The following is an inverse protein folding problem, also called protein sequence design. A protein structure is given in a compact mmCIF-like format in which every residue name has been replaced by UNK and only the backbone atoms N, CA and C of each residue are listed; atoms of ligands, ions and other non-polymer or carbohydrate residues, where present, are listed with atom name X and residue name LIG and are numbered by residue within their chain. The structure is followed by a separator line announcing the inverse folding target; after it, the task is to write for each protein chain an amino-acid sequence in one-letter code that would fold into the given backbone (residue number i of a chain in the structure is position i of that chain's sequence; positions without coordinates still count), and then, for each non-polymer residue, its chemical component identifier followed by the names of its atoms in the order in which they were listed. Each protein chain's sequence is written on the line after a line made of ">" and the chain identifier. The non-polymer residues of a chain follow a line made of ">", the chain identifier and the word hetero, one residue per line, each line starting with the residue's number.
data_IF_538032084314
#
_entry.id   IF_538032084314
#
_cell.length_a   1.000
_cell.length_b   1.000
_cell.length_c   1.000
_cell.angle_alpha   90.00
_cell.angle_beta   90.00
_cell.angle_gamma   90.00
#
_symmetry.space_group_name_H-M   'P 1'
#
loop_
_entity.id
_entity.type
_entity.pdbx_description
1 polymer ?
#
# COMPACT_ATOMS: atom_id res chain seq x y z
N UNK A 1 -2.41 16.23 6.61
CA UNK A 1 -0.66 16.00 7.18
C UNK A 1 -0.94 14.96 5.86
N UNK A 2 0.32 15.23 4.88
CA UNK A 2 0.80 14.35 3.47
C UNK A 2 1.36 13.32 4.39
N UNK A 3 1.03 12.12 3.56
CA UNK A 3 1.28 10.67 3.40
C UNK A 3 2.36 10.68 2.53
N UNK A 4 3.19 10.02 2.41
CA UNK A 4 4.42 10.24 1.50
C UNK A 4 4.57 8.73 1.04
N UNK A 5 4.09 7.52 1.36
CA UNK A 5 4.14 6.07 1.00
C UNK A 5 3.12 5.75 0.90
N UNK A 6 1.78 5.84 1.76
CA UNK A 6 0.17 5.95 1.81
C UNK A 6 -0.22 6.42 0.82
N UNK A 7 -0.22 6.06 -1.05
CA UNK A 7 -1.24 7.09 -1.87
C UNK A 7 -2.79 6.21 -2.07
N UNK A 8 -3.91 7.13 -1.18
CA UNK A 8 -4.84 5.96 -1.45
C UNK A 8 -5.92 6.46 -2.39
N UNK A 9 -6.52 5.30 -3.35
CA UNK A 9 -7.63 5.55 -4.37
C UNK A 9 -8.69 5.20 -3.72
N UNK A 10 -9.84 6.22 -3.81
CA UNK A 10 -11.37 6.21 -3.30
C UNK A 10 -11.67 6.02 -4.39
N UNK A 11 -12.64 4.87 -3.62
CA UNK A 11 -13.82 4.31 -4.62
C UNK A 11 -15.15 4.56 -3.48
N UNK A 12 -16.20 5.58 -4.45
CA UNK A 12 -17.46 5.86 -3.83
C UNK A 12 -18.70 4.77 -3.81
N UNK A 13 -19.37 4.51 -3.44
CA UNK A 13 -20.78 3.85 -3.43
C UNK A 13 -21.78 4.75 -3.67
N UNK A 14 -22.97 4.35 -4.41
CA UNK A 14 -24.35 4.69 -4.22
C UNK A 14 -25.13 5.40 -3.34
N UNK A 15 -24.90 4.20 -2.01
CA UNK A 15 -25.31 5.00 -0.50
C UNK A 15 -24.67 5.68 0.09
N UNK A 16 -23.23 6.33 -0.26
CA UNK A 16 -22.29 6.96 -0.26
C UNK A 16 -21.60 6.74 0.90
N UNK A 17 -21.72 5.08 1.29
CA UNK A 17 -20.45 4.58 1.74
C UNK A 17 -19.06 4.59 0.64
N UNK A 18 -18.16 4.17 0.95
CA UNK A 18 -16.90 3.58 0.05
C UNK A 18 -15.78 2.95 0.73
N UNK A 19 -14.64 2.76 0.09
CA UNK A 19 -13.42 2.16 0.24
C UNK A 19 -12.21 3.02 -0.05
N UNK A 20 -11.11 3.11 0.61
CA UNK A 20 -9.86 3.49 0.30
C UNK A 20 -9.19 2.34 0.38
N UNK A 21 -8.54 1.97 -1.29
CA UNK A 21 -6.83 0.98 -1.61
C UNK A 21 -6.15 1.97 -1.77
N UNK A 22 -4.88 1.37 -0.95
CA UNK A 22 -3.16 1.24 -0.73
C UNK A 22 -2.49 0.20 -1.14
N UNK A 23 -1.61 0.61 -2.03
CA UNK A 23 -0.54 -0.50 -2.19
C UNK A 23 0.88 0.12 -2.07
N UNK A 24 1.49 -0.12 -0.96
CA UNK A 24 3.06 0.39 -1.14
C UNK A 24 3.42 -0.63 -0.65
N UNK A 25 5.18 -0.37 -1.76
CA UNK A 25 6.70 -0.85 -2.03
C UNK A 25 7.74 -0.19 -1.15
N UNK A 26 7.94 -0.59 -0.11
CA UNK A 26 9.37 0.50 0.22
C UNK A 26 10.29 -0.31 0.87
N UNK A 27 11.72 -0.77 0.49
CA UNK A 27 12.77 -1.27 1.14
C UNK A 27 13.26 -1.12 2.45
N UNK A 28 13.69 -1.93 2.59
CA UNK A 28 14.14 -2.22 4.60
C UNK A 28 14.55 -1.14 5.17
N UNK A 29 14.87 -0.35 4.46
CA UNK A 29 15.64 1.25 5.34
C UNK A 29 13.99 1.78 5.28
N UNK A 30 13.05 2.47 4.13
CA UNK A 30 11.59 2.59 4.13
C UNK A 30 11.15 2.22 4.93
N UNK A 31 11.03 0.66 5.18
CA UNK A 31 9.83 0.27 6.00
C UNK A 31 9.52 0.78 7.14
N UNK A 32 10.11 1.33 8.33
CA UNK A 32 9.96 1.73 9.55
C UNK A 32 9.06 3.27 9.27
N UNK A 33 9.38 3.61 8.07
CA UNK A 33 8.65 5.50 7.79
C UNK A 33 7.26 5.02 7.06
N UNK A 34 7.27 3.93 6.63
CA UNK A 34 5.68 3.57 6.42
C UNK A 34 5.09 2.51 7.28
N UNK A 35 5.11 1.92 7.83
CA UNK A 35 4.90 1.29 9.06
C UNK A 35 4.13 2.76 9.83
N UNK A 36 4.92 3.65 10.38
CA UNK A 36 4.23 5.14 10.99
C UNK A 36 3.64 5.66 10.83
N UNK A 37 3.59 5.75 9.05
CA UNK A 37 2.32 6.28 8.00
C UNK A 37 0.93 5.71 8.46
N UNK A 38 0.81 4.00 7.97
CA UNK A 38 -0.07 2.86 8.57
C UNK A 38 -0.56 3.22 9.83
N UNK A 39 0.21 2.79 11.09
CA UNK A 39 0.27 3.78 12.39
C UNK A 39 -1.02 4.31 12.62
N UNK A 40 -0.51 5.84 12.00
CA UNK A 40 -1.07 7.20 12.15
C UNK A 40 -2.40 6.68 11.92
N UNK A 41 -2.49 6.29 10.18
CA UNK A 41 -3.85 6.25 9.97
C UNK A 41 -5.12 5.26 10.55
N UNK A 42 -4.41 4.34 10.90
CA UNK A 42 -5.42 3.44 11.73
C UNK A 42 -5.17 3.88 13.46
N UNK A 43 -4.52 4.34 14.04
CA UNK A 43 -4.75 4.92 15.08
C UNK A 43 -5.96 6.05 15.02
N UNK A 44 -5.64 6.94 13.97
CA UNK A 44 -7.03 7.93 13.99
C UNK A 44 -8.28 7.32 13.58
N UNK A 45 -7.96 6.48 12.60
CA UNK A 45 -9.83 5.54 12.48
C UNK A 45 -10.13 5.19 13.66
N UNK A 46 -9.35 4.13 14.64
CA UNK A 46 -9.81 3.83 15.58
C UNK A 46 -10.05 4.93 17.09
N UNK A 47 -9.50 6.15 16.88
CA UNK A 47 -9.83 7.34 17.95
C UNK A 47 -10.98 8.01 17.57
N UNK A 48 -11.09 8.61 16.23
CA UNK A 48 -12.74 8.68 15.34
C UNK A 48 -13.82 7.76 15.87
N UNK A 49 -13.40 6.20 15.34
CA UNK A 49 -15.02 5.75 15.00
C UNK A 49 -14.61 4.96 16.01
N UNK A 50 -15.32 4.31 17.18
CA UNK A 50 -15.27 3.54 18.45
C UNK A 50 -15.66 2.11 18.01
N UNK A 51 -16.33 1.87 16.70
CA UNK A 51 -17.41 0.78 16.14
C UNK A 51 -16.50 0.17 14.72
N UNK A 52 -15.45 -0.27 15.33
CA UNK A 52 -14.83 -0.71 14.29
C UNK A 52 -13.32 -1.55 14.56
N UNK A 53 -12.42 -2.07 13.87
CA UNK A 53 -13.00 -2.85 12.89
C UNK A 53 -13.37 -3.60 12.79
N UNK A 54 -14.57 -3.56 11.34
CA UNK A 54 -15.25 -5.13 11.19
C UNK A 54 -16.38 -4.99 10.44
N UNK A 55 -16.98 -5.78 9.82
CA UNK A 55 -17.86 -5.42 8.52
C UNK A 55 -18.89 -4.90 9.11
N UNK A 56 -19.17 -3.95 7.90
CA UNK A 56 -19.93 -2.30 7.78
C UNK A 56 -21.89 -3.60 8.27
N UNK A 57 -21.73 -4.56 7.60
CA UNK A 57 -23.08 -5.53 7.84
C UNK A 57 -23.77 -6.11 9.24
N UNK A 58 -22.54 -6.06 9.78
CA UNK A 58 -22.38 -6.03 11.49
C UNK A 58 -22.87 -5.18 12.38
N UNK A 59 -22.87 -3.83 11.55
CA UNK A 59 -22.87 -2.82 12.01
C UNK A 59 -21.58 -1.76 12.72
N UNK A 60 -20.69 -1.85 12.19
CA UNK A 60 -19.59 -1.30 12.33
C UNK A 60 -19.40 -0.44 11.05
N UNK A 61 -18.83 0.59 12.16
CA UNK A 61 -18.62 2.34 11.14
C UNK A 61 -17.52 2.43 10.16
N UNK A 62 -16.57 1.17 9.91
CA UNK A 62 -15.17 0.82 9.28
C UNK A 62 -14.78 -1.22 9.38
N UNK A 63 -14.61 -0.67 8.34
CA UNK A 63 -13.60 -2.11 8.16
C UNK A 63 -12.60 -2.27 7.50
N UNK A 64 -11.55 -3.09 7.98
CA UNK A 64 -9.89 -2.99 7.92
C UNK A 64 -9.36 -4.53 7.26
N UNK A 65 -8.69 -4.67 5.73
CA UNK A 65 -8.07 -5.38 5.34
C UNK A 65 -6.70 -4.80 5.30
N UNK A 66 -5.68 -5.40 5.88
CA UNK A 66 -4.34 -5.49 5.57
C UNK A 66 -3.75 -6.74 5.28
N UNK A 67 -3.12 -5.88 4.41
CA UNK A 67 -1.68 -7.64 3.97
C UNK A 67 -0.43 -7.10 3.57
N UNK A 68 0.49 -7.97 4.23
CA UNK A 68 2.00 -7.76 4.00
C UNK A 68 2.50 -8.73 3.55
N UNK A 69 2.94 -8.22 2.34
CA UNK A 69 4.26 -9.86 2.02
C UNK A 69 5.81 -9.01 1.79
N UNK A 70 6.79 -10.08 1.73
CA UNK A 70 7.69 -10.05 1.79
C UNK A 70 8.42 -9.98 0.88
N UNK A 71 9.39 -9.87 -0.25
CA UNK A 71 9.90 -10.37 -1.29
C UNK A 71 11.34 -10.36 -1.52
N UNK A 72 12.00 -11.05 -1.55
CA UNK A 72 13.74 -11.14 -1.90
C UNK A 72 13.75 -11.29 -2.94
N UNK A 73 14.28 -10.17 -4.03
CA UNK A 73 14.77 -10.62 -5.46
C UNK A 73 16.23 -10.27 -5.59
N UNK A 74 16.83 -11.05 -6.55
CA UNK A 74 18.51 -11.93 -6.64
C UNK A 74 18.23 -10.95 -8.20
N UNK A 75 18.79 -9.66 -8.40
CA UNK A 75 19.85 -9.46 -9.97
C UNK A 75 20.43 -10.57 -10.57
N UNK A 76 20.13 -11.03 -11.49
CA UNK A 76 20.60 -12.17 -12.15
C UNK A 76 21.00 -11.94 -13.76
N UNK A 77 22.27 -11.42 -14.28
CA UNK A 77 22.28 -11.45 -15.60
C UNK A 77 22.42 -12.65 -16.62
N UNK A 78 21.39 -12.12 -17.58
CA UNK A 78 21.47 -13.72 -18.35
C UNK A 78 21.95 -12.82 -19.54
N UNK A 79 23.14 -13.56 -20.14
CA UNK A 79 23.56 -13.18 -21.89
C UNK A 79 22.79 -14.28 -22.75
N UNK A 80 22.11 -13.95 -24.28
CA UNK A 80 22.07 -14.78 -25.38
C UNK A 80 23.60 -14.76 -25.80
N UNK A 81 23.27 -15.95 -26.52
CA UNK A 81 24.51 -15.92 -28.10
C UNK A 81 23.16 -16.24 -28.85
N UNK A 82 23.12 -15.26 -30.11
CA UNK A 82 22.46 -15.61 -31.17
C UNK A 82 23.38 -16.42 -31.87
N UNK A 83 24.39 -17.24 -31.74
CA UNK A 83 25.26 -17.77 -32.93
C UNK A 83 24.91 -19.46 -32.54
N UNK A 84 24.60 -19.82 -31.37
CA UNK A 84 24.40 -20.89 -30.49
C UNK A 84 22.49 -21.05 -30.34
N UNK A 85 22.23 -20.40 -30.22
CA UNK A 85 21.02 -19.86 -29.57
C UNK A 85 20.77 -20.32 -27.98
N UNK A 86 21.37 -20.13 -27.52
CA UNK A 86 21.49 -20.33 -26.04
C UNK A 86 21.79 -19.07 -25.14
N UNK A 87 20.50 -18.65 -24.11
CA UNK A 87 21.11 -18.30 -23.02
C UNK A 87 21.75 -18.82 -21.58
N UNK A 88 22.60 -17.76 -21.21
CA UNK A 88 23.42 -18.06 -20.57
C UNK A 88 23.57 -17.21 -19.25
N UNK A 89 23.50 -17.81 -18.11
CA UNK A 89 23.55 -17.17 -16.90
C UNK A 89 25.14 -16.77 -16.74
N UNK A 90 25.31 -15.41 -16.53
CA UNK A 90 26.68 -14.38 -16.27
C UNK A 90 26.28 -14.01 -14.86
N UNK A 91 27.10 -15.09 -13.54
CA UNK A 91 26.81 -15.04 -12.00
C UNK A 91 28.44 -14.04 -12.22
N UNK A 92 27.60 -12.62 -12.40
CA UNK A 92 28.52 -10.95 -12.26
C UNK A 92 28.59 -11.18 -10.64
N UNK A 93 29.61 -12.15 -10.01
CA UNK A 93 29.85 -12.34 -8.76
C UNK A 93 29.99 -10.89 -7.78
N UNK A 94 30.03 -9.69 -8.66
CA UNK A 94 30.37 -8.05 -7.88
C UNK A 94 28.41 -7.89 -7.87
N UNK A 95 28.15 -8.04 -8.91
CA UNK A 95 26.24 -8.36 -8.55
C UNK A 95 25.38 -9.59 -7.80
N UNK A 96 26.03 -10.87 -7.73
CA UNK A 96 25.82 -11.72 -7.04
C UNK A 96 24.73 -12.17 -6.09
N UNK A 97 25.14 -10.87 -5.25
CA UNK A 97 24.80 -10.91 -3.66
C UNK A 97 24.00 -9.73 -3.49
N UNK A 98 23.45 -8.90 -4.68
CA UNK A 98 22.62 -7.75 -4.07
C UNK A 98 21.40 -8.33 -3.92
N UNK A 99 20.45 -8.89 -3.11
CA UNK A 99 19.17 -9.34 -2.55
C UNK A 99 19.00 -8.09 -2.12
N UNK A 100 17.69 -7.54 -3.04
CA UNK A 100 16.75 -6.33 -2.13
C UNK A 100 15.39 -7.35 -1.84
N UNK A 101 15.83 -6.33 -0.49
CA UNK A 101 14.41 -6.75 0.76
C UNK A 101 13.51 -5.66 0.11
N UNK A 102 12.22 -6.20 -0.31
CA UNK A 102 10.84 -5.17 -0.53
C UNK A 102 10.10 -6.21 0.18
N UNK A 103 9.41 -4.61 1.01
CA UNK A 103 8.37 -4.67 1.96
C UNK A 103 7.17 -4.51 1.24
N UNK A 104 5.80 -4.97 0.64
CA UNK A 104 4.70 -4.23 0.11
C UNK A 104 3.64 -4.50 1.00
N UNK A 105 2.77 -3.99 1.18
CA UNK A 105 1.48 -3.57 1.56
C UNK A 105 0.22 -3.16 0.93
N UNK A 106 -0.38 -4.08 1.06
CA UNK A 106 -2.07 -3.52 0.44
C UNK A 106 -2.72 -3.75 1.59
N UNK A 107 -3.80 -2.22 1.53
CA UNK A 107 -4.32 -1.84 2.93
C UNK A 107 -5.86 -1.54 2.05
N UNK A 108 -6.93 -2.16 2.60
CA UNK A 108 -8.00 -1.58 2.31
C UNK A 108 -8.94 -1.18 3.43
N UNK A 109 -9.30 0.07 3.23
CA UNK A 109 -10.47 0.66 4.47
C UNK A 109 -11.72 1.18 3.72
N UNK A 110 -12.48 0.28 4.57
CA UNK A 110 -14.10 0.50 3.76
C UNK A 110 -14.98 0.66 5.23
N UNK A 111 -15.55 2.08 4.55
CA UNK A 111 -16.48 2.64 5.50
C UNK A 111 -17.88 3.43 5.59
N UNK A 112 -18.38 3.83 6.22
CA UNK A 112 -19.73 4.37 5.87
C UNK A 112 -19.35 5.96 5.22
N UNK A 113 -20.40 6.86 5.13
CA UNK A 113 -20.48 8.15 4.09
C UNK A 113 -19.77 9.20 5.15
N UNK A 114 -19.90 8.88 6.89
CA UNK A 114 -19.50 9.59 7.68
C UNK A 114 -18.02 9.32 7.66
N UNK A 115 -17.31 7.67 7.69
CA UNK A 115 -16.35 8.02 7.54
C UNK A 115 -15.13 7.73 6.66
N UNK A 116 -15.79 8.15 5.16
CA UNK A 116 -15.41 8.17 3.94
C UNK A 116 -15.16 10.05 3.89
N UNK A 117 -16.29 10.82 4.72
CA UNK A 117 -16.24 12.53 4.46
C UNK A 117 -15.22 12.65 5.65
N UNK A 118 -14.70 12.41 6.49
CA UNK A 118 -13.48 12.34 7.53
C UNK A 118 -12.49 11.79 7.19
N UNK A 119 -12.35 10.66 6.14
CA UNK A 119 -10.96 9.93 6.04
C UNK A 119 -10.27 11.05 5.14
N UNK A 120 -11.31 11.90 3.93
CA UNK A 120 -11.39 12.68 2.92
C UNK A 120 -10.50 14.34 3.16
N UNK A 121 -11.41 14.39 4.49
CA UNK A 121 -10.86 15.79 4.71
C UNK A 121 -9.45 15.50 5.96
N UNK A 122 -9.73 14.50 6.37
CA UNK A 122 -8.20 14.01 7.18
C UNK A 122 -6.69 14.16 6.43
N UNK A 123 -6.68 13.26 5.64
CA UNK A 123 -5.87 12.89 4.71
C UNK A 123 -5.82 14.19 3.47
N UNK A 124 -6.68 14.54 3.28
CA UNK A 124 -6.95 15.94 1.77
C UNK A 124 -6.79 14.97 0.38
N UNK A 125 -7.52 13.81 0.35
CA UNK A 125 -7.71 12.92 -0.97
C UNK A 125 -8.34 13.83 -2.31
N UNK A 126 -9.10 14.60 -1.99
CA UNK A 126 -9.99 15.51 -3.14
C UNK A 126 -8.90 16.25 -3.52
N UNK A 127 -7.80 16.87 -2.64
CA UNK A 127 -7.12 17.35 -3.76
C UNK A 127 -5.85 17.47 -4.76
N UNK A 128 -5.84 15.98 -5.17
CA UNK A 128 -4.83 14.80 -6.23
C UNK A 128 -5.64 15.15 -7.48
N UNK A 129 -6.94 15.46 -8.10
CA UNK A 129 -7.84 15.04 -8.71
C UNK A 129 -7.29 16.76 -10.29
N UNK A 130 -6.88 17.36 -9.47
CA UNK A 130 -6.33 18.83 -10.32
C UNK A 130 -4.85 19.05 -10.49
N UNK A 131 -4.08 18.16 -11.39
CA UNK A 131 -2.70 17.96 -11.84
C UNK A 131 -2.66 17.21 -13.02
N UNK A 132 -2.91 17.45 -14.08
CA UNK A 132 -2.64 16.94 -15.42
C UNK A 132 -3.08 18.22 -16.55
#
# INVERSE_FOLDING_TARGET
>A
MALHYLIFDSTDAEDGSGSFDTMASATAAGWPALQAELAQVLAWAHATFAHGPGPLDEGCDWDLDLQATQETSHTRRLQFDAASGRLTETDDAAQAGRATLRHSISLSLSGTAAFCAAFRQRFDLDANEDGL
#
